data_IF_095941541636
#
_entry.id   IF_095941541636
#
_cell.length_a   1.000
_cell.length_b   1.000
_cell.length_c   1.000
_cell.angle_alpha   90.00
_cell.angle_beta   90.00
_cell.angle_gamma   90.00
#
_symmetry.space_group_name_H-M   'P 1'
#
loop_
_entity.id
_entity.type
_entity.pdbx_description
1 polymer ?
#
# COMPACT_ATOMS: atom_id res chain seq x y z
N UNK A 1 -6.90 -13.91 -0.24
CA UNK A 1 -7.02 -12.67 0.63
C UNK A 1 -7.69 -13.91 1.88
N UNK A 2 -7.87 -15.20 1.85
CA UNK A 2 -9.09 -15.71 2.94
C UNK A 2 -10.62 -16.32 2.20
N UNK A 3 -10.99 -17.30 2.84
CA UNK A 3 -12.38 -17.57 2.47
C UNK A 3 -13.00 -18.06 3.55
N UNK A 4 -14.35 -17.17 4.09
CA UNK A 4 -15.48 -17.93 5.14
C UNK A 4 -16.53 -18.32 4.27
N UNK A 5 -16.75 -19.67 5.31
CA UNK A 5 -17.65 -20.19 4.68
C UNK A 5 -18.40 -20.96 5.42
N UNK A 6 -19.88 -20.61 5.63
CA UNK A 6 -20.79 -21.72 7.39
C UNK A 6 -21.14 -22.62 6.91
N UNK A 7 -21.41 -23.39 5.47
CA UNK A 7 -21.77 -24.36 5.28
C UNK A 7 -20.86 -25.62 5.13
N UNK A 8 -19.84 -25.02 4.82
CA UNK A 8 -18.74 -26.20 4.25
C UNK A 8 -17.34 -25.84 5.01
N UNK A 9 -17.23 -26.48 6.06
CA UNK A 9 -16.17 -26.39 6.83
C UNK A 9 -14.93 -26.44 6.33
N UNK A 10 -14.88 -27.39 5.01
CA UNK A 10 -13.57 -27.99 4.05
C UNK A 10 -13.24 -26.97 3.31
N UNK A 11 -14.26 -25.53 2.83
CA UNK A 11 -14.25 -24.64 2.09
C UNK A 11 -13.35 -23.35 2.95
N UNK A 12 -13.01 -23.37 4.20
CA UNK A 12 -12.60 -22.22 4.61
C UNK A 12 -11.06 -22.42 4.56
N UNK A 13 -10.58 -21.00 4.43
CA UNK A 13 -8.88 -20.53 3.87
C UNK A 13 -8.89 -19.64 4.52
N UNK A 14 -7.45 -19.51 5.52
CA UNK A 14 -7.31 -18.35 6.53
C UNK A 14 -6.12 -17.54 5.38
N UNK A 15 -6.66 -16.34 5.35
CA UNK A 15 -5.77 -15.06 5.19
C UNK A 15 -4.58 -14.85 5.36
N UNK A 16 -3.36 -15.35 4.22
CA UNK A 16 -1.88 -15.68 4.43
C UNK A 16 -1.67 -13.65 4.24
N UNK A 17 -2.66 -12.97 3.21
CA UNK A 17 -2.47 -11.06 3.19
C UNK A 17 -3.07 -10.61 4.32
N UNK A 18 -2.32 -9.84 5.33
CA UNK A 18 -3.11 -8.82 5.93
C UNK A 18 -2.76 -7.24 5.27
N UNK A 19 -3.95 -7.06 5.27
CA UNK A 19 -3.86 -5.48 4.77
C UNK A 19 -4.35 -4.64 5.79
N UNK A 20 -3.10 -3.36 6.17
CA UNK A 20 -4.09 -2.50 6.89
C UNK A 20 -4.65 -1.68 6.23
N UNK A 21 -5.43 -0.85 7.06
CA UNK A 21 -6.34 0.60 6.61
C UNK A 21 -5.23 1.30 6.08
N UNK A 22 -5.24 2.01 4.94
CA UNK A 22 -4.64 3.25 4.41
C UNK A 22 -4.83 4.48 4.92
N UNK A 23 -3.69 5.71 5.28
CA UNK A 23 -4.46 6.77 6.46
C UNK A 23 -3.41 7.37 5.57
N UNK A 24 -3.92 9.12 5.68
CA UNK A 24 -2.85 10.05 5.65
C UNK A 24 -2.06 10.55 6.68
N UNK A 25 -0.95 10.64 5.68
CA UNK A 25 0.46 10.76 6.85
C UNK A 25 0.30 12.62 7.46
N UNK A 26 -0.54 13.38 6.52
CA UNK A 26 -0.60 14.81 7.13
C UNK A 26 -2.31 14.82 7.42
N UNK A 27 -2.56 16.20 7.83
CA UNK A 27 -4.12 15.96 8.68
C UNK A 27 -4.65 16.29 6.72
N UNK A 28 -5.98 15.44 7.05
CA UNK A 28 -6.77 15.64 5.98
C UNK A 28 -7.40 16.73 5.86
N UNK A 29 -7.07 17.14 4.29
CA UNK A 29 -7.40 18.29 3.86
C UNK A 29 -8.92 18.07 3.02
N UNK A 30 -10.20 18.63 3.30
CA UNK A 30 -11.39 18.20 2.67
C UNK A 30 -11.93 19.34 2.21
N UNK A 31 -12.25 19.84 0.92
CA UNK A 31 -12.88 21.01 0.48
C UNK A 31 -14.26 20.43 0.20
N UNK A 32 -15.23 21.16 -0.01
CA UNK A 32 -16.59 21.04 -0.29
C UNK A 32 -16.77 21.55 -1.74
N UNK A 33 -17.23 20.24 -2.89
CA UNK A 33 -17.65 20.83 -4.31
C UNK A 33 -19.14 20.50 -4.28
N UNK A 34 -19.44 21.77 -4.59
CA UNK A 34 -20.75 22.49 -4.89
C UNK A 34 -20.84 22.33 -6.50
N UNK A 35 -21.98 21.10 -7.04
CA UNK A 35 -22.64 20.88 -8.23
C UNK A 35 -23.95 20.93 -8.21
N UNK A 36 -24.65 21.26 -9.73
CA UNK A 36 -25.74 21.54 -9.94
C UNK A 36 -26.06 20.37 -11.20
N UNK A 37 -27.15 20.08 -11.73
CA UNK A 37 -27.53 19.25 -12.43
C UNK A 37 -28.52 19.85 -13.89
N UNK A 38 -28.07 20.52 -14.83
CA UNK A 38 -29.26 21.34 -15.57
C UNK A 38 -30.15 19.96 -16.39
N UNK A 39 -31.53 20.49 -16.71
CA UNK A 39 -32.14 19.45 -17.49
C UNK A 39 -31.87 20.20 -18.79
N UNK A 40 -31.83 19.08 -20.17
CA UNK A 40 -31.22 19.78 -21.18
C UNK A 40 -33.24 19.99 -21.78
N UNK A 41 -34.08 19.30 -21.20
CA UNK A 41 -35.43 19.62 -21.65
C UNK A 41 -36.42 20.84 -21.25
N UNK A 42 -35.98 21.47 -20.15
CA UNK A 42 -36.14 22.65 -19.93
C UNK A 42 -36.31 23.81 -21.03
N UNK A 43 -37.52 23.98 -20.38
CA UNK A 43 -38.34 25.42 -21.89
C UNK A 43 -37.03 26.90 -21.45
N UNK A 44 -37.01 27.29 -22.51
CA UNK A 44 -35.97 28.39 -22.82
C UNK A 44 -36.02 29.79 -22.07
N UNK A 45 -37.24 29.61 -21.47
CA UNK A 45 -37.82 30.70 -20.31
C UNK A 45 -37.11 30.74 -18.65
N UNK A 46 -36.70 29.08 -18.50
CA UNK A 46 -36.77 28.61 -16.94
C UNK A 46 -35.38 28.38 -16.92
N UNK A 47 -34.23 29.24 -16.50
CA UNK A 47 -32.78 28.94 -16.51
C UNK A 47 -32.92 28.49 -15.09
N UNK A 48 -32.47 27.44 -14.71
CA UNK A 48 -32.92 26.63 -13.19
C UNK A 48 -31.92 25.51 -13.21
N UNK A 49 -31.24 24.97 -12.27
CA UNK A 49 -30.83 24.00 -11.87
C UNK A 49 -31.91 22.95 -11.38
N UNK A 50 -31.90 22.06 -11.87
CA UNK A 50 -33.25 20.89 -11.64
C UNK A 50 -32.68 20.35 -9.90
N UNK A 51 -31.02 20.30 -10.09
CA UNK A 51 -30.63 19.74 -8.69
C UNK A 51 -29.41 20.42 -8.01
N UNK A 52 -29.00 20.70 -7.12
CA UNK A 52 -27.94 20.81 -6.52
C UNK A 52 -27.28 20.56 -5.11
N UNK A 53 -26.27 19.65 -5.36
CA UNK A 53 -25.72 18.67 -4.32
C UNK A 53 -24.21 19.67 -3.81
N UNK A 54 -23.82 19.18 -3.10
CA UNK A 54 -22.38 19.29 -2.62
C UNK A 54 -21.42 17.57 -2.24
N UNK A 55 -20.36 17.77 -2.69
CA UNK A 55 -19.61 16.65 -2.63
C UNK A 55 -18.04 16.77 -1.59
N UNK A 56 -17.54 15.99 -0.39
CA UNK A 56 -16.61 16.61 -0.13
C UNK A 56 -15.67 15.32 -0.91
N UNK A 57 -14.50 16.24 -1.00
CA UNK A 57 -13.24 15.79 -1.87
C UNK A 57 -12.06 16.25 -0.87
N UNK A 58 -11.57 15.07 -0.88
CA UNK A 58 -9.66 15.28 -0.17
C UNK A 58 -9.08 14.79 -0.84
N UNK A 59 -7.64 15.36 -0.71
CA UNK A 59 -6.31 15.25 -1.18
C UNK A 59 -5.29 14.55 0.11
N UNK A 60 -4.49 13.76 -0.38
CA UNK A 60 -3.35 13.41 0.68
C UNK A 60 -2.76 12.58 0.11
N UNK A 61 -1.28 12.51 1.28
CA UNK A 61 0.04 11.31 0.88
C UNK A 61 -0.39 9.90 1.96
N UNK A 62 -0.95 8.72 0.98
CA UNK A 62 -1.45 7.95 2.30
C UNK A 62 0.01 6.89 2.49
N UNK A 63 -0.40 6.42 3.87
CA UNK A 63 0.44 5.35 4.20
C UNK A 63 -0.32 4.32 3.83
N UNK A 64 0.42 3.37 3.14
CA UNK A 64 -0.40 1.95 3.01
C UNK A 64 0.70 0.69 3.89
N UNK A 65 0.20 -0.38 4.32
CA UNK A 65 0.90 -1.46 4.66
C UNK A 65 0.29 -2.76 5.22
N UNK A 66 1.19 -3.60 3.99
CA UNK A 66 0.88 -5.00 3.80
C UNK A 66 1.74 -5.78 4.31
N UNK A 67 1.12 -7.12 5.11
CA UNK A 67 2.21 -7.77 5.44
C UNK A 67 1.53 -9.33 4.60
N UNK A 68 2.59 -10.44 4.28
CA UNK A 68 2.20 -11.25 3.59
C UNK A 68 2.90 -12.69 4.54
N UNK A 69 2.43 -13.47 4.96
CA UNK A 69 2.60 -15.02 5.07
C UNK A 69 2.96 -16.12 4.15
N UNK A 70 4.13 -16.03 3.67
CA UNK A 70 4.64 -16.97 2.69
C UNK A 70 4.53 -18.04 2.94
N UNK A 71 4.90 -19.21 4.05
CA UNK A 71 4.73 -20.46 4.53
C UNK A 71 2.91 -20.64 4.28
N UNK A 72 1.94 -19.90 4.39
CA UNK A 72 0.71 -20.22 4.70
C UNK A 72 -0.09 -19.68 2.86
N UNK A 73 0.94 -18.51 2.53
CA UNK A 73 0.80 -18.41 0.96
C UNK A 73 0.79 -19.86 0.20
N UNK A 74 2.22 -20.28 0.57
CA UNK A 74 1.85 -21.44 -0.26
C UNK A 74 1.34 -22.61 -0.13
N UNK A 75 0.91 -22.55 1.12
CA UNK A 75 0.28 -23.91 1.85
C UNK A 75 -1.04 -23.77 1.33
N UNK A 76 -1.41 -22.57 1.26
CA UNK A 76 -3.04 -22.28 -0.08
C UNK A 76 -2.94 -22.10 -1.09
N UNK A 77 -1.53 -22.20 -2.12
CA UNK A 77 -1.53 -22.58 -3.70
C UNK A 77 -1.15 -24.01 -4.13
N UNK A 78 -0.47 -24.42 -2.83
CA UNK A 78 -0.27 -26.42 -3.29
C UNK A 78 -0.98 -27.15 -2.63
N UNK A 79 -1.58 -27.01 -1.48
CA UNK A 79 -2.40 -27.53 -0.55
C UNK A 79 -1.18 -28.89 0.11
N UNK A 80 0.10 -27.92 0.15
CA UNK A 80 1.17 -28.60 1.19
C UNK A 80 1.21 -28.48 2.39
N UNK A 81 1.63 -28.94 3.65
CA UNK A 81 1.78 -28.46 5.16
C UNK A 81 2.61 -26.60 4.80
N UNK A 82 2.31 -25.66 5.39
CA UNK A 82 3.07 -24.99 5.88
C UNK A 82 4.65 -24.71 5.83
N UNK A 83 4.62 -25.94 6.70
CA UNK A 83 6.40 -26.19 6.91
C UNK A 83 7.16 -26.45 5.90
N UNK A 84 6.30 -27.09 5.03
CA UNK A 84 7.20 -27.59 3.44
C UNK A 84 7.36 -26.43 2.65
N UNK A 85 6.48 -25.58 2.69
CA UNK A 85 6.80 -24.72 1.72
C UNK A 85 7.89 -24.25 0.97
N UNK A 86 9.00 -24.44 1.39
CA UNK A 86 10.74 -24.24 1.11
C UNK A 86 10.74 -25.57 -0.02
N UNK A 87 9.85 -26.75 0.13
CA UNK A 87 10.07 -28.00 -1.18
C UNK A 87 9.33 -27.70 -2.02
N UNK A 88 7.91 -26.74 -2.15
CA UNK A 88 7.24 -26.52 -3.14
C UNK A 88 7.86 -26.05 -4.63
N UNK A 89 7.54 -25.73 -5.81
CA UNK A 89 7.94 -25.32 -6.92
C UNK A 89 7.34 -23.48 -6.37
N UNK A 90 8.22 -22.49 -6.09
CA UNK A 90 8.41 -21.39 -6.26
C UNK A 90 7.63 -20.27 -7.48
N UNK A 91 7.75 -21.27 -8.65
CA UNK A 91 7.48 -20.25 -10.02
C UNK A 91 5.95 -19.10 -10.08
N UNK A 92 5.10 -20.14 -9.75
CA UNK A 92 3.53 -19.74 -9.22
C UNK A 92 3.45 -18.68 -8.29
N UNK A 93 3.62 -19.05 -7.31
CA UNK A 93 4.11 -17.90 -5.84
C UNK A 93 4.53 -16.77 -5.89
N UNK A 94 6.06 -16.51 -6.78
CA UNK A 94 6.85 -15.90 -7.33
C UNK A 94 5.94 -14.65 -8.26
N UNK A 95 5.05 -15.77 -9.22
CA UNK A 95 4.36 -14.79 -10.73
C UNK A 95 3.22 -13.92 -9.91
N UNK A 96 2.91 -14.64 -8.78
CA UNK A 96 1.70 -13.83 -7.69
C UNK A 96 1.93 -12.65 -6.77
N UNK A 97 3.41 -13.19 -6.31
CA UNK A 97 3.72 -12.11 -5.71
C UNK A 97 3.94 -11.06 -5.98
N UNK A 98 4.98 -10.45 -7.50
CA UNK A 98 4.78 -9.98 -8.09
C UNK A 98 4.14 -9.12 -8.40
N UNK A 99 3.01 -10.23 -9.10
CA UNK A 99 1.72 -9.22 -9.31
C UNK A 99 0.97 -8.40 -8.47
N UNK A 100 0.76 -9.05 -7.54
CA UNK A 100 0.02 -8.48 -5.94
C UNK A 100 0.86 -7.21 -5.67
N UNK A 101 2.09 -7.23 -5.44
CA UNK A 101 3.18 -6.09 -4.76
C UNK A 101 3.06 -5.02 -6.14
N UNK A 102 2.67 -5.33 -7.50
CA UNK A 102 2.47 -3.95 -8.94
C UNK A 102 1.13 -3.37 -8.57
N UNK A 103 0.13 -4.50 -8.13
CA UNK A 103 -0.99 -3.94 -8.00
C UNK A 103 -1.44 -2.84 -6.53
N UNK A 104 -0.55 -3.66 -5.59
CA UNK A 104 -0.54 -2.12 -3.99
C UNK A 104 0.05 -0.98 -4.87
N UNK A 105 1.20 -1.13 -5.72
CA UNK A 105 2.23 0.40 -6.00
C UNK A 105 1.57 0.79 -7.12
N UNK A 106 0.61 0.29 -7.41
CA UNK A 106 -0.49 1.25 -9.30
C UNK A 106 -1.90 1.07 -9.26
N UNK A 107 -2.55 0.73 -8.14
CA UNK A 107 -3.97 0.76 -7.76
C UNK A 107 -4.39 1.25 -7.13
N UNK A 108 -5.21 2.86 -7.69
CA UNK A 108 -6.07 3.81 -6.78
C UNK A 108 -7.16 2.70 -6.09
N UNK A 109 -8.25 3.38 -5.20
CA UNK A 109 -9.22 2.94 -5.23
C UNK A 109 -10.31 3.42 -6.00
N UNK A 110 -10.98 2.58 -7.27
CA UNK A 110 -12.03 2.93 -7.11
C UNK A 110 -13.17 3.59 -7.59
N UNK A 111 -13.35 4.60 -6.40
CA UNK A 111 -14.52 4.80 -6.09
C UNK A 111 -14.27 6.37 -6.52
N UNK A 112 -16.17 7.06 -7.18
CA UNK A 112 -15.80 8.19 -8.39
C UNK A 112 -14.96 8.34 -9.10
N UNK A 113 -14.21 7.14 -10.06
CA UNK A 113 -13.78 7.74 -10.94
C UNK A 113 -14.01 8.41 -11.71
N UNK A 114 -15.32 8.84 -12.23
CA UNK A 114 -15.91 9.01 -13.61
C UNK A 114 -15.76 10.94 -13.23
N UNK A 115 -15.74 11.29 -12.40
CA UNK A 115 -15.47 12.69 -11.57
C UNK A 115 -14.19 13.08 -11.31
N UNK A 116 -13.75 12.15 -10.95
CA UNK A 116 -12.18 12.84 -9.81
C UNK A 116 -10.97 12.20 -10.33
N UNK A 117 -10.92 11.30 -11.38
CA UNK A 117 -10.02 10.51 -12.31
C UNK A 117 -8.71 10.21 -10.86
N UNK A 118 -8.68 10.00 -9.85
CA UNK A 118 -7.93 9.57 -8.80
C UNK A 118 -6.67 8.43 -9.07
N UNK A 119 -5.90 8.33 -10.14
CA UNK A 119 -5.43 7.76 -10.40
C UNK A 119 -3.68 7.96 -10.40
N UNK A 120 -3.24 7.22 -8.91
CA UNK A 120 -2.04 7.81 -8.61
C UNK A 120 -1.13 6.26 -8.35
N UNK A 121 0.46 6.40 -8.39
CA UNK A 121 1.33 5.33 -8.15
C UNK A 121 1.94 5.98 -6.87
N UNK A 122 2.42 4.76 -6.50
CA UNK A 122 3.31 5.08 -5.02
C UNK A 122 4.89 5.63 -5.57
N UNK A 123 5.40 6.68 -4.59
CA UNK A 123 6.55 6.99 -5.50
C UNK A 123 7.75 6.78 -4.04
N UNK A 124 7.46 5.91 -3.15
CA UNK A 124 7.86 4.88 -2.20
C UNK A 124 7.31 3.75 -1.91
N UNK A 125 8.52 2.41 -2.40
CA UNK A 125 8.11 1.42 -1.95
C UNK A 125 9.39 0.50 -0.89
N UNK A 126 8.94 0.41 -0.03
CA UNK A 126 10.30 -0.65 0.74
C UNK A 126 9.57 -1.53 1.08
N UNK A 127 10.52 -2.74 0.59
CA UNK A 127 10.11 -4.20 1.05
C UNK A 127 11.17 -4.91 2.00
N UNK A 128 10.32 -5.77 3.08
CA UNK A 128 11.22 -6.32 4.11
C UNK A 128 10.74 -7.53 4.32
N UNK A 129 11.97 -8.64 3.97
CA UNK A 129 11.64 -10.07 3.98
C UNK A 129 12.40 -10.86 5.20
N UNK A 130 11.90 -12.20 5.65
CA UNK A 130 12.87 -12.51 6.53
C UNK A 130 11.58 -12.91 7.31
N UNK A 131 12.17 -13.90 8.57
CA UNK A 131 11.48 -14.53 9.65
C UNK A 131 11.39 -13.90 11.00
N UNK A 132 11.77 -12.65 11.11
CA UNK A 132 10.83 -11.55 12.13
C UNK A 132 9.54 -11.33 11.94
N UNK A 133 8.92 -10.63 13.22
CA UNK A 133 7.78 -10.60 13.23
C UNK A 133 7.27 -9.43 12.49
N UNK A 134 6.85 -9.06 11.83
CA UNK A 134 6.34 -8.09 10.65
C UNK A 134 5.91 -6.65 11.97
N UNK A 135 6.23 -5.51 11.12
CA UNK A 135 5.43 -4.71 11.88
C UNK A 135 5.74 -3.36 11.11
N UNK A 136 4.27 -2.36 11.06
CA UNK A 136 3.93 -1.18 11.04
C UNK A 136 5.24 0.06 10.87
N UNK A 137 5.15 0.90 10.05
CA UNK A 137 5.67 2.25 10.53
C UNK A 137 5.03 3.14 10.64
N UNK A 138 3.83 3.10 10.60
CA UNK A 138 2.60 3.73 10.76
C UNK A 138 2.83 5.18 12.16
N UNK A 139 3.32 4.72 13.04
CA UNK A 139 3.99 5.53 13.99
C UNK A 139 5.02 6.82 13.54
N UNK A 140 5.38 6.25 12.67
CA UNK A 140 6.33 7.59 11.81
C UNK A 140 5.23 8.79 12.05
N UNK A 141 4.04 8.83 11.79
CA UNK A 141 2.94 9.57 11.84
C UNK A 141 1.99 9.40 12.36
N UNK A 142 2.10 9.47 13.89
CA UNK A 142 1.70 9.78 15.10
C UNK A 142 1.08 11.58 14.74
N UNK A 143 2.10 12.21 15.11
CA UNK A 143 2.26 13.81 14.73
C UNK A 143 2.22 13.86 13.15
N UNK A 144 0.95 14.32 12.81
CA UNK A 144 0.78 14.82 11.38
C UNK A 144 1.54 15.57 10.76
N UNK A 145 2.53 14.95 9.66
CA UNK A 145 2.95 15.83 8.96
C UNK A 145 2.76 16.93 8.86
N UNK A 146 3.90 18.39 9.10
CA UNK A 146 3.81 19.80 8.69
C UNK A 146 4.33 20.07 7.98
N UNK A 147 3.68 20.41 6.56
CA UNK A 147 4.23 20.81 5.35
C UNK A 147 4.46 22.41 5.19
N UNK A 148 5.69 22.78 5.86
CA UNK A 148 6.57 23.85 6.29
C UNK A 148 6.76 24.60 5.21
N UNK A 149 7.83 23.54 4.37
CA UNK A 149 9.11 24.10 3.19
C UNK A 149 8.72 23.56 1.91
N UNK A 150 7.55 22.59 1.38
CA UNK A 150 7.43 22.37 0.53
C UNK A 150 8.00 20.62 0.27
N UNK A 151 7.67 20.70 -0.78
CA UNK A 151 7.90 18.43 -1.13
C UNK A 151 7.20 17.59 -0.13
N UNK A 152 5.78 17.59 -0.06
CA UNK A 152 5.54 16.93 1.64
C UNK A 152 5.50 15.49 0.85
N UNK A 153 5.70 14.95 -0.17
CA UNK A 153 6.28 13.77 -0.10
C UNK A 153 7.41 12.93 0.12
N UNK A 154 8.38 13.82 -0.49
CA UNK A 154 9.97 13.73 0.24
C UNK A 154 10.28 13.86 2.00
N UNK A 155 9.38 14.82 2.27
CA UNK A 155 9.04 14.48 3.68
C UNK A 155 8.86 13.35 4.50
N UNK A 156 7.51 13.00 4.13
CA UNK A 156 6.83 11.67 4.43
C UNK A 156 7.74 10.57 4.57
N UNK A 157 8.35 10.64 3.13
CA UNK A 157 9.54 9.72 2.90
C UNK A 157 10.68 9.16 3.94
N UNK A 158 11.10 10.63 3.88
CA UNK A 158 12.21 10.85 5.01
C UNK A 158 12.02 10.92 6.57
N UNK A 159 10.67 10.67 6.81
CA UNK A 159 10.17 10.54 8.18
C UNK A 159 9.81 9.15 8.94
N UNK A 160 9.19 8.69 7.73
CA UNK A 160 9.58 7.10 7.77
C UNK A 160 10.91 6.30 7.92
N UNK A 161 11.96 6.79 6.99
CA UNK A 161 13.60 6.45 7.27
C UNK A 161 13.74 6.93 8.48
N UNK A 162 14.02 7.89 8.75
CA UNK A 162 14.07 8.27 10.49
C UNK A 162 13.72 7.23 11.14
N UNK A 163 12.11 7.10 11.58
CA UNK A 163 11.70 6.69 12.31
C UNK A 163 11.89 4.75 12.02
N UNK A 164 12.34 3.71 11.00
CA UNK A 164 12.80 2.88 10.54
C UNK A 164 13.92 2.97 11.14
N UNK A 165 15.21 4.11 11.06
CA UNK A 165 16.84 3.67 11.62
C UNK A 165 16.71 3.86 13.19
N UNK A 166 15.87 4.62 14.30
CA UNK A 166 15.57 4.45 15.40
C UNK A 166 15.23 3.34 15.79
N UNK A 167 14.05 2.56 15.23
CA UNK A 167 13.33 1.37 15.60
C UNK A 167 14.93 0.63 15.62
N UNK A 168 15.60 0.29 14.78
CA UNK A 168 16.56 -0.48 14.23
C UNK A 168 17.81 -0.36 15.13
N UNK A 169 17.58 1.32 15.67
CA UNK A 169 18.78 1.53 16.45
C UNK A 169 18.35 0.93 17.95
N UNK A 170 16.87 0.62 18.35
CA UNK A 170 16.69 0.07 19.86
C UNK A 170 16.72 -1.39 19.82
N UNK A 171 16.01 -2.16 18.63
CA UNK A 171 15.52 -3.12 18.70
C UNK A 171 16.99 -3.99 17.55
N UNK A 172 17.93 -3.41 17.32
CA UNK A 172 18.51 -4.63 16.22
C UNK A 172 18.05 -4.15 14.73
N UNK A 173 18.28 -4.62 13.66
CA UNK A 173 18.08 -4.96 12.38
C UNK A 173 16.18 -5.36 12.37
N UNK A 174 15.67 -4.96 12.24
CA UNK A 174 14.41 -5.30 12.44
C UNK A 174 13.62 -5.78 11.06
N UNK A 175 14.76 -6.34 10.08
CA UNK A 175 14.12 -6.71 9.21
C UNK A 175 14.87 -7.65 7.69
N UNK A 176 15.63 -8.88 7.58
CA UNK A 176 16.41 -9.56 7.67
C UNK A 176 17.19 -9.20 6.05
N UNK A 177 16.33 -8.98 5.28
CA UNK A 177 16.39 -8.48 3.73
C UNK A 177 15.80 -6.82 3.83
N UNK A 178 16.08 -6.04 2.97
CA UNK A 178 15.39 -5.03 2.87
C UNK A 178 15.67 -4.34 1.12
N UNK A 179 14.23 -4.15 0.83
CA UNK A 179 14.64 -3.62 -0.76
C UNK A 179 13.85 -2.20 -1.10
N UNK A 180 14.75 -1.69 -1.72
CA UNK A 180 13.97 -0.02 -1.86
C UNK A 180 13.76 0.60 -3.15
N UNK A 181 12.50 1.01 -3.19
CA UNK A 181 11.96 1.18 -5.06
C UNK A 181 11.01 2.94 -4.26
N UNK A 182 11.92 3.84 -4.92
CA UNK A 182 11.26 5.73 -4.63
C UNK A 182 11.97 6.32 -5.84
N UNK A 183 10.86 7.23 -5.31
CA UNK A 183 11.85 8.78 -7.04
C UNK A 183 12.33 9.33 -6.28
N UNK A 184 12.63 9.51 -4.88
CA UNK A 184 12.60 11.06 -4.00
C UNK A 184 14.55 10.80 -3.66
N UNK A 185 15.30 11.25 -2.72
CA UNK A 185 16.12 11.28 -2.26
C UNK A 185 16.39 10.25 -0.76
N UNK A 186 16.74 9.01 -1.33
CA UNK A 186 17.45 7.61 -0.56
C UNK A 186 18.31 7.90 0.67
N UNK A 187 18.46 9.56 0.76
CA UNK A 187 20.11 9.37 1.80
C UNK A 187 19.70 9.00 2.85
N UNK A 188 18.32 9.14 3.90
CA UNK A 188 17.72 8.25 5.01
C UNK A 188 18.36 6.67 5.40
N UNK A 189 17.97 6.37 3.56
CA UNK A 189 17.83 5.01 4.15
C UNK A 189 19.10 4.22 4.41
N UNK A 190 20.13 4.90 3.66
CA UNK A 190 21.46 4.83 3.65
C UNK A 190 21.87 3.45 4.48
N UNK A 191 22.59 1.90 4.12
CA UNK A 191 23.39 1.62 3.36
C UNK A 191 22.01 1.03 1.86
N UNK A 192 20.51 1.35 2.30
CA UNK A 192 20.15 0.83 1.34
C UNK A 192 19.36 1.71 0.14
N UNK A 193 20.27 1.14 -1.55
CA UNK A 193 19.94 1.66 -2.40
C UNK A 193 18.59 1.95 -3.02
N UNK A 194 18.13 2.80 -3.41
CA UNK A 194 17.22 2.91 -4.27
C UNK A 194 16.97 2.35 -5.55
N UNK A 195 16.60 1.14 -6.10
CA UNK A 195 16.01 0.50 -7.42
C UNK A 195 15.33 0.67 -7.83
N UNK A 196 14.72 0.43 -9.22
CA UNK A 196 13.73 0.45 -9.63
C UNK A 196 12.79 -0.93 -9.14
N UNK A 197 11.43 -0.47 -9.23
CA UNK A 197 10.42 -1.55 -8.63
C UNK A 197 10.31 -3.12 -8.72
N UNK A 198 10.51 -3.15 -10.08
CA UNK A 198 10.90 -4.97 -10.63
C UNK A 198 12.06 -5.24 -10.19
N UNK A 199 12.96 -4.57 -9.76
CA UNK A 199 14.10 -4.82 -9.19
C UNK A 199 13.97 -5.11 -7.71
N UNK A 200 13.63 -4.73 -6.91
CA UNK A 200 13.16 -4.74 -5.63
C UNK A 200 12.28 -5.64 -5.31
N UNK A 201 10.99 -5.97 -6.04
CA UNK A 201 10.45 -7.22 -5.95
C UNK A 201 11.49 -8.41 -6.19
N UNK A 202 12.30 -8.15 -7.34
CA UNK A 202 13.18 -9.58 -7.67
C UNK A 202 14.13 -9.72 -6.78
N UNK A 203 14.81 -8.79 -5.91
CA UNK A 203 15.95 -9.16 -4.68
C UNK A 203 15.20 -9.91 -3.56
N UNK A 204 14.16 -8.78 -3.60
CA UNK A 204 13.29 -9.49 -1.97
C UNK A 204 12.51 -11.08 -2.04
N UNK A 205 11.99 -11.28 -2.93
CA UNK A 205 11.93 -12.50 -3.55
C UNK A 205 13.06 -13.51 -3.27
N UNK A 206 14.16 -12.90 -4.20
CA UNK A 206 15.48 -14.58 -3.93
C UNK A 206 15.66 -14.18 -2.53
N UNK A 207 15.81 -13.75 -1.60
CA UNK A 207 16.06 -13.24 -0.30
C UNK A 207 14.76 -14.67 0.18
N UNK A 208 13.51 -14.85 -0.14
CA UNK A 208 13.08 -15.55 0.60
C UNK A 208 13.24 -17.26 -0.02
N UNK A 209 13.94 -17.26 -0.84
CA UNK A 209 13.76 -18.90 -1.44
C UNK A 209 15.60 -18.75 -1.35
N UNK A 210 16.57 -18.37 -0.65
CA UNK A 210 17.94 -18.32 -0.84
C UNK A 210 18.30 -19.12 0.37
#
# INVERSE_FOLDING_TARGET
FGRMVTSDLLARVDAPVHVAHAFTVQAADTEMDYFTVVDDLNRDDETGAAHANQSELGSGIYYSHVVIDIPLLIANLTGCDSKDWRTQDASTARSLLTALIHAIASQSPGAKRGSTAPYARAECVLLETGAQQPRTLANAYLDALKTKDGEPMRQAVNRMGDYLQRLDGMYGVTADQRALATIHDAAIFAPLAPQPLDAAIAASLDALWS
#
